data_IF_378477296229
#
_entry.id   IF_378477296229
#
_cell.length_a   1.000
_cell.length_b   1.000
_cell.length_c   1.000
_cell.angle_alpha   90.00
_cell.angle_beta   90.00
_cell.angle_gamma   90.00
#
_symmetry.space_group_name_H-M   'P 1'
#
loop_
_entity.id
_entity.type
_entity.pdbx_description
1 polymer ?
#
# COMPACT_ATOMS: atom_id res chain seq x y z
N UNK A 1 -4.58 23.52 5.08
CA UNK A 1 -6.00 22.92 5.93
C UNK A 1 -7.42 22.85 5.82
N UNK A 2 -7.88 24.37 5.92
CA UNK A 2 -9.25 24.91 5.14
C UNK A 2 -9.97 24.50 4.42
N UNK A 3 -8.63 24.46 3.00
CA UNK A 3 -9.48 24.39 1.43
C UNK A 3 -9.66 22.76 1.74
N UNK A 4 -8.88 21.92 2.25
CA UNK A 4 -9.24 20.13 2.29
C UNK A 4 -10.54 20.26 3.13
N UNK A 5 -10.64 20.99 4.05
CA UNK A 5 -11.60 20.95 5.16
C UNK A 5 -13.28 21.13 4.09
N UNK A 6 -13.30 22.21 3.36
CA UNK A 6 -14.22 22.58 2.55
C UNK A 6 -14.73 21.81 1.52
N UNK A 7 -13.56 21.04 0.69
CA UNK A 7 -13.93 20.25 0.15
C UNK A 7 -13.89 19.04 0.42
N UNK A 8 -13.88 18.45 1.23
CA UNK A 8 -14.52 17.51 2.12
C UNK A 8 -16.40 17.48 2.62
N UNK A 9 -16.03 18.95 3.14
CA UNK A 9 -18.04 19.34 3.48
C UNK A 9 -18.65 19.39 2.18
N UNK A 10 -18.18 20.03 0.91
CA UNK A 10 -19.21 20.02 -0.14
C UNK A 10 -19.12 19.26 -0.88
N UNK A 11 -18.36 17.98 -0.72
CA UNK A 11 -18.19 16.85 -1.30
C UNK A 11 -19.53 16.00 -0.74
N UNK A 12 -19.57 16.04 0.60
CA UNK A 12 -20.09 15.01 1.96
C UNK A 12 -21.73 16.24 1.34
N UNK A 13 -21.67 16.97 0.87
CA UNK A 13 -23.40 17.90 0.87
C UNK A 13 -23.81 17.25 -0.51
N UNK A 14 -23.02 17.03 -1.81
CA UNK A 14 -23.26 16.32 -2.76
C UNK A 14 -23.40 15.04 -3.21
N UNK A 15 -23.16 14.07 -2.18
CA UNK A 15 -23.03 12.37 -1.90
C UNK A 15 -22.81 12.30 -0.95
N UNK A 16 -23.58 12.61 0.13
CA UNK A 16 -23.16 12.38 2.04
C UNK A 16 -23.04 10.78 2.39
N UNK A 17 -23.94 9.51 1.63
CA UNK A 17 -23.88 8.35 2.26
C UNK A 17 -22.28 7.46 1.03
N UNK A 18 -21.67 8.43 0.28
CA UNK A 18 -20.84 7.45 -0.14
C UNK A 18 -19.22 8.14 -0.19
N UNK A 19 -18.95 9.34 0.27
CA UNK A 19 -17.97 9.76 0.81
C UNK A 19 -17.28 9.31 2.44
N UNK A 20 -18.52 9.15 3.35
CA UNK A 20 -18.05 8.04 4.25
C UNK A 20 -17.41 7.22 4.09
N UNK A 21 -18.29 5.78 3.14
CA UNK A 21 -18.07 4.85 2.87
C UNK A 21 -16.39 4.93 2.18
N UNK A 22 -16.17 5.46 1.34
CA UNK A 22 -15.30 5.41 0.22
C UNK A 22 -14.21 6.32 1.38
N UNK A 23 -14.19 7.12 2.37
CA UNK A 23 -13.02 7.02 3.27
C UNK A 23 -12.48 6.01 4.04
N UNK A 24 -14.13 5.48 4.83
CA UNK A 24 -13.49 4.44 6.29
C UNK A 24 -13.36 2.57 5.11
N UNK A 25 -13.65 3.04 3.64
CA UNK A 25 -12.90 1.96 2.57
C UNK A 25 -11.71 2.05 2.24
N UNK A 26 -11.47 3.46 2.12
CA UNK A 26 -10.14 3.79 1.72
C UNK A 26 -8.95 3.06 3.00
N UNK A 27 -9.22 3.73 4.68
CA UNK A 27 -8.48 3.66 5.99
C UNK A 27 -8.65 1.87 5.77
N UNK A 28 -9.64 1.47 5.94
CA UNK A 28 -10.13 0.06 5.84
C UNK A 28 -8.83 -1.23 5.45
N UNK A 29 -8.87 -0.17 4.21
CA UNK A 29 -7.70 -0.90 2.84
C UNK A 29 -6.57 -0.69 2.67
N UNK A 30 -6.05 0.49 3.41
CA UNK A 30 -4.56 1.03 3.61
C UNK A 30 -4.29 -0.01 4.81
N UNK A 31 -5.11 -0.23 5.64
CA UNK A 31 -4.74 -0.67 6.92
C UNK A 31 -3.97 -2.17 6.53
N UNK A 32 -4.97 -2.99 5.72
CA UNK A 32 -4.67 -4.44 5.16
C UNK A 32 -3.62 -4.51 4.22
N UNK A 33 -3.37 -3.59 3.49
CA UNK A 33 -1.87 -2.92 2.32
C UNK A 33 -0.94 -3.10 3.38
N UNK A 34 -0.86 -2.45 4.24
CA UNK A 34 0.07 -1.42 4.92
C UNK A 34 0.75 -2.94 5.89
N UNK A 35 -0.18 -3.69 6.19
CA UNK A 35 0.29 -5.50 7.07
C UNK A 35 0.51 -6.58 6.06
N UNK A 36 0.02 -6.33 5.21
CA UNK A 36 0.52 -7.04 3.81
C UNK A 36 2.01 -6.46 3.43
N UNK A 37 2.18 -5.37 3.24
CA UNK A 37 3.35 -5.01 2.54
C UNK A 37 4.48 -5.38 4.32
N UNK A 38 3.87 -5.32 5.39
CA UNK A 38 5.50 -5.26 6.32
C UNK A 38 5.48 -7.09 6.27
N UNK A 39 4.48 -7.70 6.30
CA UNK A 39 4.59 -9.09 6.21
C UNK A 39 5.68 -9.34 4.74
N UNK A 40 5.32 -9.17 3.75
CA UNK A 40 6.29 -8.81 2.58
C UNK A 40 7.19 -8.58 2.61
N UNK A 41 7.54 -7.46 3.20
CA UNK A 41 9.08 -7.25 3.60
C UNK A 41 9.82 -7.99 4.46
N UNK A 42 8.88 -8.39 5.33
CA UNK A 42 9.68 -9.29 6.63
C UNK A 42 10.31 -10.91 6.02
N UNK A 43 9.48 -11.11 5.23
CA UNK A 43 9.50 -12.42 4.16
C UNK A 43 10.91 -12.61 3.24
N UNK A 44 10.84 -11.08 2.41
CA UNK A 44 11.17 -10.98 1.29
C UNK A 44 13.26 -10.52 2.20
N UNK A 45 13.17 -9.98 3.14
CA UNK A 45 14.17 -9.54 4.23
C UNK A 45 14.83 -10.77 4.60
N UNK A 46 13.87 -11.87 5.30
CA UNK A 46 14.78 -13.05 5.49
C UNK A 46 15.13 -13.96 4.39
N UNK A 47 14.49 -13.47 2.97
CA UNK A 47 14.76 -14.83 1.75
C UNK A 47 16.20 -13.85 1.18
N UNK A 48 16.42 -12.66 1.54
CA UNK A 48 17.64 -11.90 0.76
C UNK A 48 18.96 -12.00 1.16
N UNK A 49 18.64 -12.87 2.94
CA UNK A 49 19.80 -13.01 3.89
C UNK A 49 20.86 -14.32 3.28
N UNK A 50 21.76 -14.32 3.15
CA UNK A 50 23.02 -14.96 2.52
C UNK A 50 22.84 -16.36 4.38
N UNK A 51 23.19 -17.07 3.93
CA UNK A 51 23.39 -18.14 4.48
C UNK A 51 24.58 -17.65 6.45
N UNK A 52 25.07 -17.21 6.03
CA UNK A 52 26.40 -16.17 6.62
C UNK A 52 25.69 -15.56 7.50
N UNK A 53 24.48 -14.17 6.93
CA UNK A 53 23.86 -13.29 7.49
C UNK A 53 22.88 -13.70 8.67
N UNK A 54 22.34 -14.88 8.36
CA UNK A 54 21.02 -15.38 8.88
C UNK A 54 21.71 -15.81 9.98
N UNK A 55 23.22 -15.94 10.51
CA UNK A 55 24.16 -16.89 11.72
C UNK A 55 23.78 -14.91 12.56
N UNK A 56 24.05 -14.29 12.15
CA UNK A 56 24.43 -12.89 12.63
C UNK A 56 23.45 -12.47 13.38
N UNK A 57 21.75 -12.63 12.83
CA UNK A 57 20.81 -11.89 13.41
C UNK A 57 20.55 -12.42 14.82
N UNK A 58 21.01 -11.14 15.97
CA UNK A 58 20.98 -11.27 17.32
C UNK A 58 19.91 -11.45 17.58
N UNK A 59 18.41 -11.56 17.06
CA UNK A 59 16.92 -11.99 17.45
C UNK A 59 16.54 -12.98 16.38
N UNK A 60 17.28 -14.11 16.77
CA UNK A 60 16.49 -15.58 15.94
C UNK A 60 15.13 -15.56 16.24
N UNK A 61 13.89 -15.62 15.09
CA UNK A 61 12.54 -16.05 15.43
C UNK A 61 12.60 -17.54 15.85
N UNK A 62 11.97 -17.75 16.77
CA UNK A 62 11.48 -19.04 17.03
C UNK A 62 10.49 -19.66 16.06
N UNK A 63 10.49 -20.76 15.26
CA UNK A 63 9.72 -21.25 14.64
C UNK A 63 9.79 -20.52 12.73
N UNK A 64 11.09 -20.11 12.69
CA UNK A 64 11.75 -19.81 11.37
C UNK A 64 11.33 -21.23 10.22
N UNK A 65 11.13 -21.42 9.02
CA UNK A 65 9.86 -20.14 8.01
C UNK A 65 9.03 -20.32 8.50
N UNK A 66 7.87 -21.10 9.06
CA UNK A 66 6.79 -22.04 9.37
C UNK A 66 5.61 -20.43 9.71
N UNK A 67 6.23 -19.81 10.26
CA UNK A 67 5.60 -18.45 11.05
C UNK A 67 5.22 -17.52 9.84
N UNK A 68 6.32 -17.02 9.06
CA UNK A 68 6.00 -16.31 8.58
C UNK A 68 5.01 -16.44 7.22
N UNK A 69 4.83 -18.01 6.50
CA UNK A 69 4.33 -18.50 5.69
C UNK A 69 2.99 -18.50 6.13
N UNK A 70 2.68 -19.36 7.36
CA UNK A 70 1.22 -19.62 8.10
C UNK A 70 0.99 -18.03 8.10
N UNK A 71 1.39 -16.58 8.48
CA UNK A 71 1.35 -15.45 8.03
C UNK A 71 0.52 -15.02 6.90
N UNK A 72 1.05 -15.43 5.55
CA UNK A 72 1.16 -15.28 4.54
C UNK A 72 -0.16 -15.72 3.76
N UNK A 73 -0.17 -17.06 4.43
CA UNK A 73 -1.20 -18.21 3.84
C UNK A 73 -2.67 -17.39 4.67
N UNK A 74 -2.71 -16.70 5.93
CA UNK A 74 -4.07 -16.26 6.56
C UNK A 74 -4.14 -15.11 6.16
N UNK A 75 -3.30 -14.23 5.22
CA UNK A 75 -3.58 -13.00 5.12
C UNK A 75 -4.26 -13.15 3.80
N UNK A 76 -3.88 -14.05 2.76
CA UNK A 76 -3.99 -14.54 1.62
C UNK A 76 -5.84 -14.88 1.96
N UNK A 77 -6.01 -15.32 3.09
CA UNK A 77 -7.56 -15.74 3.47
C UNK A 77 -8.49 -14.23 4.14
N UNK A 78 -7.48 -13.74 4.86
CA UNK A 78 -8.37 -12.17 5.04
C UNK A 78 -8.65 -11.66 3.88
N UNK A 79 -7.77 -11.86 2.37
CA UNK A 79 -8.12 -11.01 1.18
C UNK A 79 -9.27 -11.86 0.72
N UNK A 80 -9.58 -13.09 0.73
CA UNK A 80 -10.23 -13.71 0.13
C UNK A 80 -11.58 -13.53 0.73
N UNK A 81 -11.36 -13.53 1.95
CA UNK A 81 -13.07 -13.16 2.86
C UNK A 81 -13.53 -12.23 2.76
N UNK A 82 -12.22 -10.60 2.66
CA UNK A 82 -12.98 -9.54 1.78
C UNK A 82 -13.33 -9.03 0.86
N UNK A 83 -13.28 -10.06 -0.22
CA UNK A 83 -13.75 -10.22 -1.44
C UNK A 83 -14.65 -10.56 -1.88
N UNK A 84 -15.01 -11.43 -0.56
CA UNK A 84 -16.81 -12.72 -0.97
C UNK A 84 -17.44 -11.74 -0.20
N UNK A 85 -17.56 -10.68 0.50
CA UNK A 85 -18.16 -9.97 1.52
C UNK A 85 -18.36 -8.41 0.14
N UNK A 86 -19.81 -8.15 0.34
CA UNK A 86 -20.45 -7.11 -0.76
C UNK A 86 -20.00 -5.85 -0.31
N UNK A 87 -20.06 -5.91 1.24
CA UNK A 87 -19.27 -4.78 1.82
C UNK A 87 -18.07 -4.45 1.96
N UNK A 88 -16.89 -5.06 2.05
CA UNK A 88 -15.62 -5.06 1.79
C UNK A 88 -15.16 -5.11 0.61
N UNK A 89 -15.93 -5.91 -0.44
CA UNK A 89 -15.60 -5.70 -1.94
C UNK A 89 -15.02 -4.19 -2.18
N UNK A 90 -16.20 -3.71 -1.98
CA UNK A 90 -16.38 -1.92 -2.22
C UNK A 90 -14.88 -1.09 -1.30
N UNK A 91 -14.41 -2.11 -0.46
CA UNK A 91 -13.24 -1.16 0.23
C UNK A 91 -11.75 -2.02 -0.47
N UNK A 92 -11.96 -3.52 -1.12
CA UNK A 92 -10.97 -3.63 -2.36
C UNK A 92 -10.59 -2.82 -3.33
N UNK A 93 -11.94 -2.61 -4.20
CA UNK A 93 -11.91 -1.89 -5.35
C UNK A 93 -11.52 -0.61 -5.27
N UNK A 94 -12.30 0.49 -4.18
CA UNK A 94 -11.65 1.55 -4.00
C UNK A 94 -10.10 1.73 -3.48
N UNK A 95 -9.54 0.87 -3.18
CA UNK A 95 -7.93 0.24 -2.59
C UNK A 95 -7.24 0.44 -3.83
N UNK A 96 -7.74 -0.30 -4.62
CA UNK A 96 -7.29 -0.49 -6.01
C UNK A 96 -7.21 0.44 -7.38
N UNK A 97 -8.08 1.13 -6.94
CA UNK A 97 -8.22 2.22 -7.97
C UNK A 97 -7.53 3.36 -7.09
N UNK A 98 -6.71 3.60 -6.34
CA UNK A 98 -6.37 4.41 -5.19
C UNK A 98 -5.20 4.12 -5.49
N UNK A 99 -4.39 2.38 -5.24
CA UNK A 99 -2.96 2.78 -5.60
C UNK A 99 -2.98 2.70 -7.61
N UNK A 100 -3.76 2.49 -7.86
CA UNK A 100 -3.45 2.59 -9.69
C UNK A 100 -3.54 3.87 -9.93
N UNK A 101 -4.40 5.07 -9.19
CA UNK A 101 -4.12 6.35 -9.80
C UNK A 101 -2.50 6.79 -8.70
N UNK A 102 -2.38 6.14 -7.83
CA UNK A 102 -0.71 6.66 -7.32
C UNK A 102 0.31 5.78 -7.48
N UNK A 103 -0.33 4.69 -8.29
CA UNK A 103 0.80 4.02 -9.59
C UNK A 103 0.89 5.44 -10.70
N UNK A 104 0.05 5.30 -11.02
CA UNK A 104 0.13 6.90 -12.48
C UNK A 104 0.65 7.88 -12.27
N UNK A 105 0.37 8.93 -10.81
CA UNK A 105 0.73 10.19 -10.49
C UNK A 105 2.28 9.95 -9.94
N UNK A 106 2.45 8.65 -9.43
CA UNK A 106 4.12 8.52 -9.24
C UNK A 106 5.11 8.00 -10.42
N UNK A 107 4.18 7.38 -11.89
CA UNK A 107 4.82 7.19 -13.22
C UNK A 107 5.34 8.79 -13.83
N UNK A 108 4.04 9.31 -13.48
CA UNK A 108 4.00 10.93 -14.53
C UNK A 108 5.43 11.70 -13.71
N UNK A 109 4.96 11.72 -12.45
CA UNK A 109 5.88 12.43 -11.60
C UNK A 109 7.16 12.10 -11.58
N UNK A 110 7.54 11.05 -11.72
CA UNK A 110 9.17 10.24 -11.92
C UNK A 110 9.58 10.64 -13.29
N UNK A 111 8.83 10.95 -14.55
CA UNK A 111 8.96 10.85 -15.75
C UNK A 111 9.14 12.62 -15.97
N UNK A 112 8.47 13.08 -15.17
CA UNK A 112 8.47 15.09 -14.94
C UNK A 112 9.70 14.92 -14.26
N UNK A 113 10.49 14.22 -13.28
CA UNK A 113 11.69 15.07 -12.45
C UNK A 113 13.07 14.55 -13.39
N UNK A 114 12.86 12.96 -14.15
CA UNK A 114 13.63 12.51 -15.12
C UNK A 114 14.46 13.41 -16.09
N UNK A 115 13.50 13.86 -16.56
CA UNK A 115 12.82 15.02 -17.90
C UNK A 115 13.47 16.22 -17.52
N UNK A 116 13.91 16.58 -16.28
CA UNK A 116 14.05 17.84 -15.85
C UNK A 116 15.49 17.98 -15.50
N UNK A 117 15.89 17.13 -15.17
CA UNK A 117 17.21 16.41 -14.86
C UNK A 117 18.57 16.76 -15.72
N UNK A 118 17.58 15.99 -17.21
CA UNK A 118 18.33 15.86 -18.41
C UNK A 118 18.70 17.38 -18.91
N UNK A 119 17.73 18.16 -18.77
CA UNK A 119 17.51 19.12 -19.60
C UNK A 119 18.68 20.17 -19.05
N UNK A 120 18.32 20.38 -17.48
CA UNK A 120 19.80 21.19 -16.64
C UNK A 120 20.80 20.90 -17.25
N UNK A 121 21.08 19.29 -17.48
CA UNK A 121 22.61 19.27 -17.60
C UNK A 121 23.02 19.49 -19.55
N UNK A 122 22.12 19.48 -20.28
CA UNK A 122 22.19 19.92 -21.26
C UNK A 122 22.62 21.21 -21.93
N UNK A 123 22.14 22.49 -20.50
CA UNK A 123 22.03 23.94 -20.79
C UNK A 123 23.41 24.55 -20.18
N UNK A 124 24.01 23.22 -19.68
CA UNK A 124 25.41 23.54 -18.11
C UNK A 124 26.46 23.06 -18.91
N UNK A 125 26.57 22.70 -20.43
CA UNK A 125 27.09 22.54 -21.01
C UNK A 125 27.45 23.07 -22.39
#
# INVERSE_FOLDING_TARGET
>A
MGVALLVAVVLNYLMPEQVFVLIASLAAFATVWVWLMILLAHFAMRRGLSAEERRQIAFPVPFWPVAPLLTLLFMGLVIAVLGMVEETRIALIAGLVLLGLLTIIWYAKVKKTVRMSVAEQSSSS
#
